data_IF_471764449898
#
_entry.id   IF_471764449898
#
_cell.length_a   1.000
_cell.length_b   1.000
_cell.length_c   1.000
_cell.angle_alpha   90.00
_cell.angle_beta   90.00
_cell.angle_gamma   90.00
#
_symmetry.space_group_name_H-M   'P 1'
#
loop_
_entity.id
_entity.type
_entity.pdbx_description
1 polymer ?
#
# COMPACT_ATOMS: atom_id res chain seq x y z
N UNK A 1 3.96 -9.26 -0.66
CA UNK A 1 3.82 -8.20 -0.75
C UNK A 1 3.18 -7.65 0.46
N UNK A 2 4.01 -6.29 1.00
CA UNK A 2 3.75 -5.58 1.99
C UNK A 2 3.65 -4.02 1.74
N UNK A 3 2.16 -3.61 2.08
CA UNK A 3 2.10 -2.35 2.67
C UNK A 3 3.31 -1.77 3.26
N UNK A 4 4.06 -0.66 2.50
CA UNK A 4 4.99 0.03 2.87
C UNK A 4 3.87 1.11 3.92
N UNK A 5 4.89 0.61 5.18
CA UNK A 5 4.71 1.67 6.69
C UNK A 5 5.46 1.88 6.96
N UNK A 6 5.68 3.69 7.31
CA UNK A 6 6.68 4.81 7.40
C UNK A 6 6.40 4.60 8.91
N UNK A 7 7.67 4.10 9.75
CA UNK A 7 8.35 3.83 10.64
C UNK A 7 7.51 4.82 11.65
N UNK A 8 7.12 5.33 12.83
CA UNK A 8 6.59 6.10 13.56
C UNK A 8 8.36 6.65 14.64
N UNK A 9 8.87 5.76 14.80
CA UNK A 9 9.88 5.79 15.61
C UNK A 9 11.43 6.81 15.60
N UNK A 10 11.63 6.84 14.57
CA UNK A 10 12.70 7.95 13.38
C UNK A 10 12.12 9.36 13.77
N UNK A 11 11.56 9.45 13.57
CA UNK A 11 10.50 10.89 13.67
C UNK A 11 9.89 11.04 14.93
N UNK A 12 9.94 10.54 15.96
CA UNK A 12 9.66 10.83 17.53
C UNK A 12 10.58 11.30 17.65
N UNK A 13 12.11 10.39 17.46
CA UNK A 13 13.28 10.67 18.24
C UNK A 13 13.67 12.43 17.72
N UNK A 14 13.39 12.43 15.99
CA UNK A 14 13.66 13.70 15.26
C UNK A 14 12.97 14.74 16.20
N UNK A 15 11.31 14.57 16.39
CA UNK A 15 10.77 15.52 17.31
C UNK A 15 11.29 16.15 18.67
N UNK A 16 11.69 14.61 19.06
CA UNK A 16 12.15 15.38 20.83
C UNK A 16 13.62 16.01 20.63
N UNK A 17 14.23 15.56 19.59
CA UNK A 17 15.78 16.27 19.19
C UNK A 17 15.55 17.50 18.95
N UNK A 18 14.50 17.74 17.73
CA UNK A 18 14.08 19.54 17.67
C UNK A 18 13.32 20.07 18.91
N UNK A 19 12.45 19.38 19.62
CA UNK A 19 11.91 20.04 20.93
C UNK A 19 13.17 20.50 21.66
N UNK A 20 14.31 19.59 21.81
CA UNK A 20 15.41 19.93 22.63
C UNK A 20 16.06 21.25 22.50
N UNK A 21 16.40 21.37 21.30
CA UNK A 21 17.03 22.67 20.46
C UNK A 21 16.01 23.61 20.50
N UNK A 22 15.01 23.57 20.08
CA UNK A 22 13.74 24.51 19.78
C UNK A 22 13.48 25.35 21.32
N UNK A 23 13.75 24.35 22.16
CA UNK A 23 13.64 24.86 23.95
C UNK A 23 14.84 25.57 24.44
N UNK A 24 16.07 25.30 23.72
CA UNK A 24 17.42 26.12 24.05
C UNK A 24 17.43 27.40 23.19
N UNK A 25 16.73 27.31 22.38
CA UNK A 25 16.82 28.57 21.45
C UNK A 25 16.08 29.74 21.93
N UNK A 26 14.51 29.27 22.36
CA UNK A 26 13.59 29.81 22.84
C UNK A 26 13.60 30.72 23.96
N UNK A 27 14.82 29.59 25.20
CA UNK A 27 15.43 30.20 26.30
C UNK A 27 16.45 31.11 26.60
N UNK A 28 17.28 31.19 24.83
CA UNK A 28 18.57 31.55 24.83
C UNK A 28 17.72 32.97 24.54
N UNK A 29 16.57 33.42 23.93
CA UNK A 29 15.99 34.87 23.52
C UNK A 29 15.38 35.20 25.11
N UNK A 30 14.79 34.33 25.32
CA UNK A 30 14.05 34.82 26.88
C UNK A 30 14.92 35.33 28.17
N UNK A 31 16.30 34.56 28.13
CA UNK A 31 17.35 34.96 29.31
C UNK A 31 18.03 35.97 28.84
N UNK A 32 18.09 36.45 27.27
CA UNK A 32 19.00 37.37 26.76
C UNK A 32 18.72 38.84 27.48
N UNK A 33 20.01 39.61 27.73
CA UNK A 33 20.03 41.23 28.86
C UNK A 33 19.06 42.49 27.96
N UNK A 34 17.98 42.45 28.82
CA UNK A 34 17.45 43.68 28.19
C UNK A 34 15.88 43.34 28.75
N UNK A 35 14.88 44.47 29.11
CA UNK A 35 13.46 44.50 29.09
C UNK A 35 12.88 44.66 27.73
N UNK A 36 13.36 45.41 26.78
CA UNK A 36 12.60 45.45 25.79
C UNK A 36 13.37 44.62 24.56
N UNK A 37 12.48 44.09 23.70
CA UNK A 37 12.67 43.46 22.43
C UNK A 37 14.14 43.77 21.86
N UNK A 38 14.04 45.52 21.41
CA UNK A 38 15.29 46.40 21.10
C UNK A 38 16.09 46.30 21.97
N UNK A 39 16.61 46.35 23.06
CA UNK A 39 17.18 45.74 23.65
C UNK A 39 17.53 45.19 23.94
N UNK A 40 16.70 43.70 24.03
CA UNK A 40 17.86 42.38 23.36
C UNK A 40 18.33 42.04 21.92
N UNK A 41 17.26 42.69 20.95
CA UNK A 41 17.94 42.66 19.87
C UNK A 41 19.82 43.33 19.23
N UNK A 42 19.84 44.57 20.55
CA UNK A 42 21.20 45.19 20.30
C UNK A 42 21.81 44.34 21.15
N UNK A 43 21.53 43.87 21.95
CA UNK A 43 22.94 42.90 22.76
C UNK A 43 23.16 41.81 22.02
N UNK A 44 22.65 41.42 20.98
CA UNK A 44 22.96 39.84 20.47
C UNK A 44 23.96 40.98 18.95
N UNK A 45 24.42 41.88 19.10
CA UNK A 45 25.52 42.58 18.15
C UNK A 45 26.72 43.06 19.18
N UNK A 46 26.41 42.67 19.85
CA UNK A 46 27.30 43.48 20.97
C UNK A 46 28.71 42.55 21.32
N UNK A 47 30.24 42.77 21.39
CA UNK A 47 31.06 41.83 21.76
C UNK A 47 31.07 40.78 22.96
N UNK A 48 30.47 40.86 23.54
CA UNK A 48 30.01 40.21 25.21
C UNK A 48 29.16 39.24 24.99
N UNK A 49 28.72 38.85 23.76
CA UNK A 49 27.44 37.48 23.55
C UNK A 49 28.01 36.38 23.52
N UNK A 50 29.09 36.06 23.00
CA UNK A 50 30.02 35.18 23.34
C UNK A 50 30.62 34.44 25.21
N UNK A 51 31.07 35.85 25.51
CA UNK A 51 30.82 35.29 27.04
C UNK A 51 30.15 35.46 27.92
N UNK A 52 28.63 35.27 27.16
CA UNK A 52 27.70 35.67 27.67
C UNK A 52 26.98 33.85 27.64
N UNK A 53 27.32 33.47 26.27
CA UNK A 53 26.60 32.59 25.68
C UNK A 53 27.56 31.09 26.31
N UNK A 54 28.81 31.34 26.55
CA UNK A 54 29.64 30.14 27.39
C UNK A 54 29.32 29.94 29.10
N UNK A 55 28.78 31.27 29.95
CA UNK A 55 28.29 31.31 30.86
C UNK A 55 27.18 30.93 31.38
N UNK A 56 26.03 31.04 30.29
CA UNK A 56 25.10 30.60 30.35
C UNK A 56 23.95 29.49 29.58
N UNK A 57 25.29 28.38 28.57
CA UNK A 57 24.79 27.94 27.97
C UNK A 57 23.65 26.39 28.53
N UNK A 58 24.36 26.08 29.62
CA UNK A 58 23.77 25.44 30.72
C UNK A 58 21.84 25.82 31.18
N UNK A 59 21.74 27.01 31.11
CA UNK A 59 20.65 27.74 31.92
C UNK A 59 19.53 27.96 30.60
N UNK A 60 20.21 27.73 29.35
CA UNK A 60 19.17 27.43 28.29
C UNK A 60 18.58 26.87 28.00
N UNK A 61 19.33 25.14 28.60
CA UNK A 61 18.00 23.77 28.59
C UNK A 61 17.72 23.66 30.04
N UNK A 62 17.77 24.50 31.06
CA UNK A 62 17.30 24.27 32.45
C UNK A 62 15.92 25.13 32.73
N UNK A 63 16.08 26.17 32.25
CA UNK A 63 15.67 27.39 32.65
C UNK A 63 13.96 27.38 32.18
N UNK A 64 12.70 26.93 33.54
CA UNK A 64 11.51 26.71 32.42
C UNK A 64 11.29 28.10 32.06
N UNK A 65 10.74 28.26 31.02
CA UNK A 65 10.18 29.63 29.93
C UNK A 65 8.80 29.34 29.31
N UNK A 66 8.29 30.27 29.30
CA UNK A 66 7.20 29.71 28.46
C UNK A 66 7.37 30.23 26.51
N UNK A 67 8.03 30.87 26.57
CA UNK A 67 9.03 31.01 25.39
C UNK A 67 10.16 29.69 24.87
N UNK A 68 10.36 29.45 25.68
CA UNK A 68 11.19 27.94 25.70
C UNK A 68 10.29 26.63 24.80
N UNK A 69 9.04 27.02 25.82
CA UNK A 69 8.27 25.55 25.88
C UNK A 69 7.52 25.72 24.36
N UNK A 70 7.14 27.08 23.65
CA UNK A 70 7.10 27.24 22.79
C UNK A 70 7.63 26.96 21.93
N UNK A 71 8.81 27.26 21.77
CA UNK A 71 9.66 27.29 20.33
C UNK A 71 10.07 25.42 20.37
N UNK A 72 10.15 24.87 21.54
CA UNK A 72 10.12 23.18 21.78
C UNK A 72 9.25 22.35 21.12
N UNK A 73 8.04 23.46 21.43
CA UNK A 73 6.69 22.24 20.96
C UNK A 73 6.67 22.51 19.10
N UNK A 74 6.82 23.55 18.90
CA UNK A 74 7.06 23.68 17.59
C UNK A 74 7.86 23.00 16.56
N UNK A 75 9.12 22.87 17.09
CA UNK A 75 10.03 21.87 17.01
C UNK A 75 10.03 20.37 16.59
N UNK A 76 8.57 19.79 18.01
CA UNK A 76 8.15 18.76 18.17
C UNK A 76 7.34 18.49 17.02
N UNK A 77 6.75 19.25 16.99
CA UNK A 77 5.86 19.25 15.37
C UNK A 77 6.35 19.02 14.11
N UNK A 78 6.99 19.72 14.09
CA UNK A 78 8.03 19.87 12.67
C UNK A 78 8.69 18.91 12.47
N UNK A 79 9.30 17.75 13.50
CA UNK A 79 9.65 16.51 13.38
C UNK A 79 8.68 15.48 12.87
N UNK A 80 7.20 15.52 13.36
CA UNK A 80 6.03 14.85 13.34
C UNK A 80 5.10 14.84 11.58
N UNK A 81 5.69 16.17 11.25
CA UNK A 81 5.37 16.88 9.78
C UNK A 81 6.01 16.30 8.83
N UNK A 82 7.23 15.62 9.33
CA UNK A 82 8.03 15.20 8.06
C UNK A 82 7.87 13.50 8.29
N UNK A 83 7.08 13.16 9.23
CA UNK A 83 6.80 11.73 9.31
C UNK A 83 5.57 11.50 8.01
N UNK A 84 4.14 13.03 8.59
CA UNK A 84 3.09 12.98 7.39
C UNK A 84 3.31 13.29 5.88
N UNK A 85 4.78 13.70 6.36
CA UNK A 85 5.16 14.27 4.38
C UNK A 85 5.62 12.54 3.84
N UNK A 86 5.13 12.64 2.53
CA UNK A 86 5.53 11.68 1.58
C UNK A 86 5.23 9.85 2.21
N UNK A 87 4.55 9.95 2.83
CA UNK A 87 4.06 8.91 4.02
C UNK A 87 3.41 7.68 2.56
N UNK A 88 4.03 7.43 1.42
CA UNK A 88 3.62 6.20 0.79
C UNK A 88 2.65 5.34 0.89
N UNK A 89 1.77 4.80 0.53
CA UNK A 89 0.73 4.03 0.92
C UNK A 89 0.76 2.76 -0.44
N UNK A 90 1.87 2.98 -1.31
CA UNK A 90 2.45 1.66 -2.01
C UNK A 90 2.41 0.40 -1.60
N UNK A 91 2.37 -1.11 -2.15
CA UNK A 91 2.09 -2.15 -2.11
C UNK A 91 3.62 -2.70 -2.62
N UNK A 92 4.83 -2.86 -1.83
CA UNK A 92 6.19 -3.24 -2.08
C UNK A 92 6.60 -4.35 -1.63
N UNK A 93 7.65 -5.01 -2.56
CA UNK A 93 8.26 -6.30 -2.69
C UNK A 93 9.38 -5.84 -2.21
N UNK A 94 9.71 -5.29 -0.73
CA UNK A 94 10.96 -5.24 -0.29
C UNK A 94 11.94 -6.62 0.11
N UNK A 95 12.93 -6.47 -0.57
CA UNK A 95 14.34 -7.56 -0.97
C UNK A 95 13.58 -8.16 -1.96
N UNK A 96 13.04 -8.21 -2.95
CA UNK A 96 12.69 -9.16 -3.86
C UNK A 96 13.39 -8.24 -5.41
N UNK A 97 14.26 -9.18 -6.13
CA UNK A 97 14.45 -8.62 -7.12
C UNK A 97 13.97 -8.45 -8.20
N UNK A 98 14.02 -7.16 -9.15
CA UNK A 98 12.80 -7.15 -9.88
C UNK A 98 12.92 -7.82 -10.96
N UNK A 99 11.72 -8.67 -11.26
CA UNK A 99 11.75 -9.95 -12.43
C UNK A 99 11.38 -11.17 -11.66
N UNK A 100 11.71 -11.20 -10.33
CA UNK A 100 11.19 -12.24 -9.41
C UNK A 100 9.93 -12.69 -9.24
N UNK A 101 8.85 -12.17 -10.43
CA UNK A 101 7.38 -12.43 -10.63
C UNK A 101 8.04 -14.84 -11.59
N UNK A 102 7.29 -15.22 -10.53
CA UNK A 102 7.09 -16.82 -10.96
C UNK A 102 6.10 -17.17 -11.31
N UNK A 103 6.04 -18.40 -12.12
CA UNK A 103 4.75 -18.74 -12.44
C UNK A 103 4.24 -19.79 -10.88
N UNK A 104 2.87 -19.69 -10.60
CA UNK A 104 1.84 -20.16 -9.64
C UNK A 104 1.87 -21.63 -9.39
N UNK A 105 2.08 -22.47 -8.89
CA UNK A 105 2.22 -23.67 -8.78
C UNK A 105 0.35 -24.54 -8.73
N UNK A 106 0.34 -25.21 -8.89
CA UNK A 106 -1.06 -26.04 -9.02
C UNK A 106 -1.37 -25.86 -7.34
N UNK A 107 -1.00 -26.36 -6.55
CA UNK A 107 -1.41 -25.89 -4.93
C UNK A 107 -1.66 -24.69 -4.29
N UNK A 108 -0.55 -23.73 -5.16
CA UNK A 108 -1.06 -22.65 -4.90
C UNK A 108 -2.12 -21.64 -6.12
N UNK A 109 -2.76 -22.36 -6.57
CA UNK A 109 -3.97 -21.74 -7.61
C UNK A 109 -5.00 -22.40 -7.15
N UNK A 110 -4.93 -23.21 -6.40
CA UNK A 110 -6.10 -24.53 -5.74
C UNK A 110 -7.15 -23.48 -4.44
N UNK A 111 -6.01 -22.74 -4.21
CA UNK A 111 -7.05 -21.56 -3.16
C UNK A 111 -8.37 -20.82 -3.86
N UNK A 112 -8.26 -20.80 -5.60
CA UNK A 112 -9.21 -19.93 -5.77
C UNK A 112 -10.42 -20.40 -6.08
N UNK A 113 -10.06 -21.74 -6.27
CA UNK A 113 -11.39 -22.76 -6.51
C UNK A 113 -12.62 -22.86 -5.62
N UNK A 114 -13.95 -22.81 -5.76
CA UNK A 114 -15.01 -22.81 -5.15
C UNK A 114 -14.97 -24.33 -4.99
N UNK A 115 -15.42 -24.42 -3.17
CA UNK A 115 -15.93 -26.04 -2.25
C UNK A 115 -16.68 -26.93 -3.84
N UNK A 116 -17.78 -25.92 -4.38
CA UNK A 116 -18.50 -26.32 -5.46
C UNK A 116 -18.24 -26.37 -6.80
N UNK A 117 -17.53 -27.41 -7.10
CA UNK A 117 -17.42 -27.90 -8.70
C UNK A 117 -17.96 -26.99 -10.08
N UNK A 118 -19.08 -27.11 -9.89
CA UNK A 118 -19.82 -26.39 -10.84
C UNK A 118 -19.92 -25.08 -10.96
N UNK A 119 -19.32 -24.62 -9.61
CA UNK A 119 -19.57 -22.88 -9.50
C UNK A 119 -17.31 -22.51 -10.10
N UNK A 120 -17.14 -23.41 -10.70
CA UNK A 120 -15.76 -22.84 -11.25
C UNK A 120 -15.64 -23.24 -12.90
N UNK A 121 -15.13 -21.83 -12.84
CA UNK A 121 -13.87 -22.25 -14.41
C UNK A 121 -12.97 -22.58 -14.93
N UNK A 122 -12.94 -23.95 -15.54
CA UNK A 122 -12.10 -24.71 -16.02
C UNK A 122 -10.90 -24.17 -16.56
N UNK A 123 -9.98 -23.68 -16.13
CA UNK A 123 -8.76 -23.84 -16.93
C UNK A 123 -8.07 -24.50 -17.23
N UNK A 124 -7.11 -25.88 -16.54
CA UNK A 124 -6.62 -26.47 -16.93
C UNK A 124 -6.87 -27.64 -15.97
N UNK A 125 -6.63 -28.98 -16.66
CA UNK A 125 -6.54 -30.23 -15.26
C UNK A 125 -6.21 -29.50 -14.18
N UNK A 126 -5.62 -29.16 -13.83
CA UNK A 126 -5.23 -28.54 -12.35
C UNK A 126 -5.62 -27.45 -12.01
N UNK A 127 -5.95 -26.47 -12.59
CA UNK A 127 -6.68 -24.94 -11.98
C UNK A 127 -7.93 -24.49 -12.19
N UNK A 128 -8.25 -24.90 -11.49
CA UNK A 128 -10.14 -24.01 -11.73
C UNK A 128 -10.17 -22.58 -10.87
N UNK A 129 -10.77 -22.25 -11.30
CA UNK A 129 -11.27 -20.03 -10.79
C UNK A 129 -12.82 -19.98 -10.29
N UNK A 130 -13.30 -20.18 -9.14
CA UNK A 130 -14.28 -19.55 -8.69
C UNK A 130 -15.58 -18.79 -9.55
N UNK A 131 -16.00 -19.01 -10.27
CA UNK A 131 -17.18 -17.77 -10.80
C UNK A 131 -17.51 -16.72 -9.77
N UNK A 132 -17.67 -17.07 -8.58
CA UNK A 132 -18.69 -16.04 -7.54
C UNK A 132 -17.65 -15.52 -6.63
N UNK A 133 -16.79 -14.52 -7.00
CA UNK A 133 -16.14 -13.59 -6.03
C UNK A 133 -16.37 -13.77 -4.65
N UNK A 134 -17.95 -13.66 -4.71
CA UNK A 134 -18.35 -13.50 -2.88
C UNK A 134 -17.92 -14.84 -2.17
N UNK A 135 -18.27 -16.00 -2.75
CA UNK A 135 -17.68 -17.55 -1.91
C UNK A 135 -16.23 -17.62 -1.59
N UNK A 136 -15.37 -16.75 -1.89
CA UNK A 136 -14.28 -16.57 -1.71
C UNK A 136 -13.75 -15.58 -1.01
N UNK A 137 -12.81 -15.32 0.27
CA UNK A 137 -12.37 -14.66 1.21
C UNK A 137 -11.72 -12.92 0.17
N UNK A 138 -12.36 -12.12 0.96
CA UNK A 138 -11.83 -10.65 0.21
C UNK A 138 -10.61 -11.10 -0.58
N UNK A 139 -9.34 -11.15 0.46
CA UNK A 139 -7.76 -10.98 -0.66
C UNK A 139 -7.51 -12.34 -1.34
N UNK A 140 -8.46 -13.25 -1.52
CA UNK A 140 -8.34 -14.25 -2.79
C UNK A 140 -9.83 -13.30 -3.89
N UNK A 141 -10.19 -12.68 -3.59
CA UNK A 141 -11.03 -12.23 -5.11
C UNK A 141 -10.42 -11.39 -6.13
N UNK A 142 -9.96 -11.89 -7.40
CA UNK A 142 -9.83 -11.70 -7.97
C UNK A 142 -10.48 -11.34 -9.62
N UNK A 143 -10.20 -10.24 -10.63
CA UNK A 143 -10.62 -10.73 -12.22
C UNK A 143 -10.87 -11.59 -13.08
N UNK A 144 -11.53 -11.65 -13.29
CA UNK A 144 -11.63 -13.67 -13.93
C UNK A 144 -11.72 -13.37 -15.47
N UNK A 145 -11.37 -11.54 -15.97
CA UNK A 145 -10.81 -12.26 -17.12
C UNK A 145 -9.80 -12.81 -17.96
N UNK A 146 -9.94 -13.74 -18.91
CA UNK A 146 -8.94 -15.27 -18.94
C UNK A 146 -8.45 -14.43 -20.68
N UNK A 147 -7.33 -14.58 -20.73
CA UNK A 147 -6.68 -14.60 -22.19
C UNK A 147 -5.97 -15.84 -22.29
N UNK A 148 -6.34 -16.39 -23.56
CA UNK A 148 -5.86 -17.54 -23.54
C UNK A 148 -4.81 -17.60 -25.03
N UNK A 149 -3.69 -17.56 -25.19
CA UNK A 149 -2.49 -17.81 -26.32
C UNK A 149 -2.20 -18.93 -26.56
N UNK A 150 -1.65 -19.18 -27.85
CA UNK A 150 -1.30 -20.40 -28.18
C UNK A 150 -1.55 -20.86 -29.76
N UNK A 151 -0.84 -21.21 -30.39
CA UNK A 151 -0.88 -21.49 -31.59
C UNK A 151 -1.97 -22.05 -32.82
N UNK A 152 -1.71 -21.87 -34.04
CA UNK A 152 -3.18 -23.19 -34.69
C UNK A 152 -3.24 -24.23 -34.14
N UNK A 153 -4.31 -25.06 -33.98
CA UNK A 153 -4.68 -26.02 -33.69
C UNK A 153 -3.93 -26.44 -32.25
N UNK A 154 -4.09 -25.30 -31.47
CA UNK A 154 -3.46 -25.68 -29.82
C UNK A 154 -4.86 -26.22 -28.92
N UNK A 155 -5.78 -26.62 -29.51
CA UNK A 155 -7.37 -26.93 -29.06
C UNK A 155 -7.97 -25.85 -28.08
N UNK A 156 -7.48 -24.33 -28.41
CA UNK A 156 -8.06 -23.34 -27.72
C UNK A 156 -9.78 -22.89 -27.50
N UNK A 157 -10.29 -23.72 -28.76
CA UNK A 157 -11.97 -23.79 -28.73
C UNK A 157 -12.26 -25.00 -27.73
N UNK A 158 -11.89 -26.09 -27.86
CA UNK A 158 -12.01 -27.08 -27.37
C UNK A 158 -11.60 -27.23 -26.20
N UNK A 159 -10.50 -27.08 -25.40
CA UNK A 159 -9.90 -27.14 -23.87
C UNK A 159 -10.42 -26.41 -23.13
N UNK A 160 -10.88 -25.04 -23.70
CA UNK A 160 -11.68 -23.56 -22.96
C UNK A 160 -12.76 -23.80 -23.43
N UNK A 161 -13.22 -23.25 -24.08
CA UNK A 161 -14.30 -22.51 -24.95
C UNK A 161 -15.72 -23.88 -24.54
N UNK A 162 -15.34 -24.95 -25.53
CA UNK A 162 -16.20 -25.74 -25.67
C UNK A 162 -16.53 -26.71 -24.20
N UNK A 163 -15.25 -26.74 -23.38
CA UNK A 163 -15.57 -27.26 -22.00
C UNK A 163 -16.48 -26.54 -20.77
N UNK A 164 -16.16 -25.36 -20.74
CA UNK A 164 -16.62 -24.54 -20.06
C UNK A 164 -18.18 -24.26 -20.53
N UNK A 165 -18.26 -24.33 -22.00
CA UNK A 165 -19.85 -23.62 -22.51
C UNK A 165 -20.85 -25.45 -21.93
N UNK A 166 -20.32 -26.34 -22.10
CA UNK A 166 -20.87 -27.63 -21.47
C UNK A 166 -20.95 -28.08 -20.30
N UNK A 167 -20.60 -27.23 -19.12
CA UNK A 167 -20.93 -27.19 -17.89
C UNK A 167 -22.50 -26.54 -17.78
N UNK A 168 -22.64 -25.42 -18.85
CA UNK A 168 -24.19 -25.28 -18.28
C UNK A 168 -24.45 -24.29 -16.75
N UNK A 169 -23.16 -23.84 -16.04
CA UNK A 169 -23.62 -23.21 -14.86
C UNK A 169 -23.63 -21.78 -15.10
N UNK A 170 -23.95 -21.04 -16.30
CA UNK A 170 -23.73 -19.65 -16.46
C UNK A 170 -24.15 -19.46 -17.87
N UNK A 171 -25.31 -18.53 -17.95
CA UNK A 171 -25.21 -17.34 -19.28
C UNK A 171 -23.75 -17.17 -19.72
N UNK A 172 -23.66 -17.78 -21.16
CA UNK A 172 -22.68 -17.10 -22.07
C UNK A 172 -22.97 -16.71 -23.61
N UNK A 173 -22.18 -16.05 -23.88
CA UNK A 173 -22.30 -15.00 -25.07
C UNK A 173 -21.07 -15.53 -25.83
N UNK A 174 -20.48 -16.41 -26.80
CA UNK A 174 -19.53 -16.68 -27.81
C UNK A 174 -19.42 -16.35 -29.07
N UNK A 175 -19.17 -15.88 -29.59
CA UNK A 175 -18.83 -15.74 -30.97
C UNK A 175 -18.44 -16.89 -31.65
N UNK A 176 -19.20 -17.47 -32.57
CA UNK A 176 -18.21 -18.95 -33.75
C UNK A 176 -18.18 -18.47 -34.82
N UNK A 177 -16.88 -17.93 -35.28
CA UNK A 177 -16.60 -17.09 -36.54
C UNK A 177 -16.40 -18.35 -37.20
N UNK A 178 -16.38 -19.43 -36.84
CA UNK A 178 -15.94 -21.28 -37.93
C UNK A 178 -17.16 -21.57 -37.93
N UNK A 179 -18.50 -21.65 -37.23
CA UNK A 179 -19.76 -22.21 -36.99
C UNK A 179 -19.43 -23.38 -36.61
N UNK A 180 -18.40 -24.03 -36.09
CA UNK A 180 -18.04 -24.94 -35.32
C UNK A 180 -18.89 -25.38 -33.88
N UNK A 181 -19.28 -24.44 -33.20
CA UNK A 181 -19.81 -24.66 -31.61
C UNK A 181 -21.30 -25.12 -31.91
N UNK A 182 -22.09 -24.87 -33.02
CA UNK A 182 -23.51 -25.20 -32.81
C UNK A 182 -23.54 -26.66 -33.10
N UNK A 183 -22.96 -27.10 -33.89
CA UNK A 183 -23.05 -28.46 -34.65
C UNK A 183 -22.67 -29.48 -33.63
N UNK A 184 -21.32 -28.96 -32.90
CA UNK A 184 -20.85 -29.80 -32.09
C UNK A 184 -21.15 -30.39 -30.53
N UNK A 185 -21.94 -29.34 -30.36
CA UNK A 185 -22.34 -29.10 -28.71
C UNK A 185 -23.69 -28.62 -28.75
N UNK A 186 -24.50 -28.21 -29.62
CA UNK A 186 -25.40 -27.52 -29.60
C UNK A 186 -27.07 -28.17 -29.17
N UNK A 187 -26.53 -29.75 -29.14
CA UNK A 187 -27.90 -30.73 -29.05
C UNK A 187 -27.30 -30.83 -27.47
N UNK A 188 -26.65 -30.49 -26.82
CA UNK A 188 -25.87 -30.51 -25.28
C UNK A 188 -26.78 -29.12 -24.47
N UNK A 189 -26.34 -27.97 -25.30
CA UNK A 189 -26.88 -27.27 -24.73
C UNK A 189 -28.40 -26.76 -25.19
N UNK A 190 -28.87 -27.39 -25.94
CA UNK A 190 -30.60 -27.25 -26.15
C UNK A 190 -31.27 -28.08 -24.84
N UNK A 191 -30.37 -29.32 -24.72
CA UNK A 191 -31.44 -29.79 -23.38
C UNK A 191 -31.02 -29.43 -21.98
N UNK A 192 -30.17 -28.36 -21.84
CA UNK A 192 -29.49 -27.84 -20.43
C UNK A 192 -30.68 -26.21 -20.28
N UNK A 193 -31.67 -26.53 -20.33
CA UNK A 193 -32.90 -25.44 -19.67
C UNK A 193 -33.21 -25.88 -18.57
N UNK A 194 -32.57 -25.28 -17.11
CA UNK A 194 -33.02 -25.19 -16.08
C UNK A 194 -34.40 -24.79 -16.00
N UNK A 195 -34.96 -25.83 -15.48
CA UNK A 195 -36.68 -25.46 -15.01
C UNK A 195 -36.55 -24.30 -13.85
N UNK A 196 -36.98 -23.27 -14.05
CA UNK A 196 -36.90 -22.31 -12.82
C UNK A 196 -37.30 -22.24 -11.45
#
# INVERSE_FOLDING_TARGET
>A
MQTYKKELKPYLYLGIFLFVIGFGIGNFFWLLPGTDYFSKTNYLFTKDILTYIEQTFYRFFITPSLLGFSVGILGFLLGLLMYVRDNDRGIYRHGEEYGSARFATPAEMKKYEDPIPENNIIVSKHVKISLFNKRLPIKLQKNKNIAILGDSGAAKTLAFIKTNLMQRHASFITTDPDGGILPEIGLLLKKGQVQD
#
